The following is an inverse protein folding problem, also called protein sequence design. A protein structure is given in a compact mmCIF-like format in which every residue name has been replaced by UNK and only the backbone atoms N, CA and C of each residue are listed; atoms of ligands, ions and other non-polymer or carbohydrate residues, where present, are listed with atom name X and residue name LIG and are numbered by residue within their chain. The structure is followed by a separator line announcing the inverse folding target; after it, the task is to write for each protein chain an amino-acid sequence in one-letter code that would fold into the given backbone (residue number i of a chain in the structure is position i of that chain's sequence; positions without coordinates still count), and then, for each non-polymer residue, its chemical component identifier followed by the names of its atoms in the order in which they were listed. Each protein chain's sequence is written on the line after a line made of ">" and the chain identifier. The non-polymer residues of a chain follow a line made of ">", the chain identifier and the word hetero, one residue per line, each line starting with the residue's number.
data_IF_687916017076
#
_entry.id   IF_687916017076
#
_cell.length_a   1.000
_cell.length_b   1.000
_cell.length_c   1.000
_cell.angle_alpha   90.00
_cell.angle_beta   90.00
_cell.angle_gamma   90.00
#
_symmetry.space_group_name_H-M   'P 1'
#
loop_
_entity.id
_entity.type
_entity.pdbx_description
1 polymer ?
#
# COMPACT_ATOMS: atom_id res chain seq x y z
N UNK A 1 -14.86 -41.59 70.45
CA UNK A 1 -13.34 -41.34 69.95
C UNK A 1 -13.43 -41.83 68.77
N UNK A 2 -12.96 -40.69 67.61
CA UNK A 2 -12.26 -39.97 67.29
C UNK A 2 -12.16 -39.54 66.33
N UNK A 3 -13.00 -38.24 65.49
CA UNK A 3 -12.51 -38.19 63.68
C UNK A 3 -11.14 -37.58 63.26
N UNK A 4 -10.33 -38.34 62.44
CA UNK A 4 -9.64 -37.49 61.75
C UNK A 4 -10.15 -37.46 60.22
N UNK A 5 -9.71 -35.83 60.18
CA UNK A 5 -10.28 -34.76 59.25
C UNK A 5 -8.92 -34.55 58.23
N UNK A 6 -8.39 -34.72 57.33
CA UNK A 6 -7.51 -34.35 56.50
C UNK A 6 -6.80 -32.82 56.22
N UNK A 7 -6.16 -32.51 55.99
CA UNK A 7 -5.74 -31.06 56.21
C UNK A 7 -5.62 -30.56 54.76
N UNK A 8 -5.67 -29.72 53.87
CA UNK A 8 -6.12 -28.84 52.45
C UNK A 8 -4.70 -28.19 52.40
N UNK A 9 -4.04 -28.75 51.29
CA UNK A 9 -2.50 -27.77 51.49
C UNK A 9 -2.71 -26.55 50.60
N UNK A 10 -2.16 -25.78 51.19
CA UNK A 10 -2.01 -24.26 51.36
C UNK A 10 -0.93 -24.07 49.74
N UNK A 11 -1.59 -23.69 48.89
CA UNK A 11 -0.79 -23.25 47.88
C UNK A 11 -0.42 -21.84 47.12
N UNK A 12 0.70 -21.29 47.72
CA UNK A 12 1.41 -20.21 47.92
C UNK A 12 0.84 -19.24 46.56
N UNK A 13 0.99 -17.95 46.28
CA UNK A 13 0.70 -17.53 44.60
C UNK A 13 2.26 -17.05 44.36
N UNK A 14 3.08 -17.78 43.60
CA UNK A 14 3.87 -16.98 42.72
C UNK A 14 4.09 -15.80 41.89
N UNK A 15 4.59 -15.05 42.15
CA UNK A 15 4.74 -13.42 41.82
C UNK A 15 4.76 -13.72 39.81
N UNK A 16 4.43 -12.99 39.19
CA UNK A 16 5.00 -13.36 38.12
C UNK A 16 5.50 -11.72 37.96
N UNK A 17 7.28 -11.76 36.98
CA UNK A 17 8.00 -10.29 36.89
C UNK A 17 7.26 -9.63 36.17
N UNK A 18 6.86 -8.37 36.60
CA UNK A 18 6.13 -7.23 36.25
C UNK A 18 6.97 -6.89 34.59
N UNK A 19 6.65 -7.31 33.16
CA UNK A 19 7.70 -6.73 32.31
C UNK A 19 7.36 -5.82 31.87
N UNK A 20 8.48 -4.71 32.74
CA UNK A 20 8.83 -2.99 32.36
C UNK A 20 9.19 -3.05 31.22
N UNK A 21 8.05 -2.31 30.71
CA UNK A 21 7.76 -1.98 28.78
C UNK A 21 8.79 -0.89 29.19
N UNK A 22 10.63 -1.27 28.40
CA UNK A 22 11.23 -0.36 28.13
C UNK A 22 10.62 0.42 26.93
N UNK A 23 9.78 1.35 27.27
CA UNK A 23 9.49 2.66 26.20
C UNK A 23 10.74 3.28 25.39
N UNK A 24 10.38 2.49 24.20
CA UNK A 24 11.72 3.00 23.53
C UNK A 24 10.93 4.27 22.74
N UNK A 25 12.35 5.33 23.36
CA UNK A 25 12.10 6.46 22.69
C UNK A 25 11.89 6.60 21.07
N UNK A 26 11.05 7.15 20.32
CA UNK A 26 10.57 6.48 19.16
C UNK A 26 11.75 7.34 18.30
N UNK A 27 12.88 6.37 17.64
CA UNK A 27 13.44 6.60 16.60
C UNK A 27 13.16 7.35 15.69
N UNK A 28 13.80 8.47 14.81
CA UNK A 28 13.75 9.10 14.22
C UNK A 28 13.46 8.45 12.45
N UNK A 29 12.71 7.94 11.97
CA UNK A 29 12.42 6.96 10.54
C UNK A 29 12.69 8.26 9.43
N UNK A 30 13.77 8.08 8.87
CA UNK A 30 14.15 8.80 7.68
C UNK A 30 13.90 7.93 6.41
N UNK A 31 12.77 8.42 5.78
CA UNK A 31 12.27 7.56 4.66
C UNK A 31 13.47 8.36 3.57
N UNK A 32 14.06 7.05 2.33
CA UNK A 32 14.45 7.46 1.02
C UNK A 32 14.11 8.22 0.02
N UNK A 33 14.66 9.30 -0.36
CA UNK A 33 14.66 10.68 -1.22
C UNK A 33 15.56 10.25 -2.64
N UNK A 34 16.16 9.27 -2.60
CA UNK A 34 17.00 8.72 -3.63
C UNK A 34 17.12 7.15 -3.83
N UNK A 35 17.84 7.48 -4.96
CA UNK A 35 18.03 5.59 -5.04
C UNK A 35 16.80 4.97 -6.47
N UNK A 36 17.11 3.77 -6.21
CA UNK A 36 15.69 2.73 -6.81
C UNK A 36 15.33 2.00 -5.74
N UNK A 37 14.01 1.97 -6.07
CA UNK A 37 12.99 0.72 -4.80
C UNK A 37 13.22 -0.54 -5.57
N UNK A 38 12.66 -1.43 -4.59
CA UNK A 38 13.10 -2.89 -5.12
C UNK A 38 11.79 -3.14 -6.19
N UNK A 39 11.45 -3.21 -6.93
CA UNK A 39 10.79 -2.85 -7.81
C UNK A 39 11.03 -4.29 -9.24
N UNK A 40 10.27 -5.57 -8.94
CA UNK A 40 9.71 -6.16 -10.05
C UNK A 40 8.72 -6.23 -11.06
N UNK A 41 8.81 -5.56 -11.99
CA UNK A 41 6.99 -5.42 -12.90
C UNK A 41 6.98 -6.95 -13.53
N UNK A 42 7.97 -7.38 -13.63
CA UNK A 42 7.99 -9.01 -14.19
C UNK A 42 7.04 -9.82 -13.64
N UNK A 43 7.37 -9.58 -12.54
CA UNK A 43 6.32 -10.62 -11.28
C UNK A 43 5.24 -10.00 -10.74
N UNK A 44 4.67 -8.88 -11.40
CA UNK A 44 3.93 -8.24 -10.81
C UNK A 44 2.57 -8.04 -11.49
N UNK A 45 3.28 -8.03 -12.78
CA UNK A 45 2.20 -8.56 -14.21
C UNK A 45 1.62 -9.62 -14.66
N UNK A 46 2.26 -10.67 -13.97
CA UNK A 46 2.03 -12.21 -14.43
C UNK A 46 0.70 -12.32 -13.58
N UNK A 47 -0.19 -11.36 -12.88
CA UNK A 47 -1.47 -11.81 -12.19
C UNK A 47 -1.95 -10.21 -11.99
N UNK A 48 -3.37 -10.17 -12.11
CA UNK A 48 -4.12 -9.22 -11.29
C UNK A 48 -3.80 -8.96 -10.19
N UNK A 49 -3.32 -7.45 -9.97
CA UNK A 49 -3.40 -6.49 -8.33
C UNK A 49 -4.37 -6.53 -8.04
N UNK A 50 -4.34 -6.55 -6.62
CA UNK A 50 -6.05 -6.41 -5.72
C UNK A 50 -5.91 -5.90 -4.47
N UNK A 51 -6.47 -5.07 -4.63
CA UNK A 51 -6.69 -4.07 -3.27
C UNK A 51 -7.73 -4.31 -2.70
N UNK A 52 -7.72 -4.56 -1.55
CA UNK A 52 -8.80 -4.59 -0.59
C UNK A 52 -9.28 -3.67 0.98
N UNK A 53 -10.21 -3.01 0.76
CA UNK A 53 -10.30 -2.26 1.61
C UNK A 53 -11.60 -2.65 2.39
N UNK A 54 -11.75 -3.33 3.77
CA UNK A 54 -12.89 -3.17 4.30
C UNK A 54 -13.15 -4.93 3.38
N UNK A 55 -14.83 -4.59 3.15
CA UNK A 55 -15.08 -5.49 2.64
C UNK A 55 -15.31 -5.26 0.81
N UNK A 56 -14.60 -4.13 0.34
CA UNK A 56 -14.20 -3.76 -0.95
C UNK A 56 -13.31 -4.09 -1.60
N UNK A 57 -12.90 -4.40 -2.67
CA UNK A 57 -11.77 -4.87 -3.72
C UNK A 57 -12.25 -4.00 -4.96
N UNK A 58 -10.75 -3.22 -5.31
CA UNK A 58 -10.44 -3.34 -6.77
C UNK A 58 -9.67 -3.81 -7.36
N UNK A 59 -9.80 -4.36 -8.53
CA UNK A 59 -8.61 -4.96 -9.28
C UNK A 59 -7.55 -4.17 -10.46
N UNK A 60 -6.58 -4.25 -10.31
CA UNK A 60 -5.62 -3.49 -11.46
C UNK A 60 -4.67 -4.85 -11.95
N UNK A 61 -4.61 -4.44 -13.46
CA UNK A 61 -4.29 -4.65 -14.96
C UNK A 61 -3.23 -3.95 -14.81
N UNK A 62 -1.80 -4.44 -14.31
CA UNK A 62 -0.31 -4.20 -15.07
C UNK A 62 0.42 -4.13 -16.02
N UNK A 63 0.90 -2.95 -16.77
CA UNK A 63 1.21 -2.94 -17.63
C UNK A 63 3.37 -2.36 -17.13
N UNK A 64 3.95 -3.13 -17.70
CA UNK A 64 5.54 -2.62 -17.73
C UNK A 64 6.19 -1.76 -18.87
N UNK A 65 6.66 -1.09 -17.48
CA UNK A 65 7.35 0.15 -18.93
C UNK A 65 6.68 0.90 -19.86
N UNK A 66 5.21 1.31 -18.92
CA UNK A 66 4.59 1.87 -20.04
C UNK A 66 4.08 3.34 -18.82
N UNK A 67 3.39 4.37 -19.34
CA UNK A 67 2.99 5.57 -18.56
C UNK A 67 1.53 6.08 -19.61
N UNK A 68 0.44 6.28 -19.24
CA UNK A 68 -0.27 6.70 -19.33
C UNK A 68 -0.56 8.39 -19.84
N UNK A 69 0.10 8.74 -20.84
CA UNK A 69 0.14 10.05 -20.86
C UNK A 69 -0.82 10.95 -22.11
N UNK A 70 -1.19 12.02 -21.26
CA UNK A 70 -2.68 12.82 -21.47
C UNK A 70 -2.63 14.59 -20.87
N UNK A 71 -3.29 15.68 -21.28
CA UNK A 71 -2.97 16.83 -20.69
C UNK A 71 -4.65 16.62 -19.81
N UNK A 72 -4.29 16.54 -18.20
CA UNK A 72 -4.75 16.71 -17.06
C UNK A 72 -5.05 15.26 -16.70
N UNK A 73 -4.18 14.01 -17.35
CA UNK A 73 -4.68 12.77 -17.09
C UNK A 73 -4.05 12.34 -15.62
N UNK A 74 -3.43 12.64 -14.67
CA UNK A 74 -3.25 12.80 -13.10
C UNK A 74 -4.01 13.61 -12.25
N UNK A 75 -4.58 12.99 -11.43
CA UNK A 75 -5.30 13.78 -10.95
C UNK A 75 -4.31 14.08 -9.23
N UNK A 76 -3.38 13.00 -8.79
CA UNK A 76 -2.93 13.66 -7.94
C UNK A 76 -1.43 13.19 -8.10
N UNK A 77 -0.29 13.44 -7.62
CA UNK A 77 1.16 12.96 -7.65
C UNK A 77 1.27 12.66 -5.86
N UNK A 78 2.06 11.76 -5.43
CA UNK A 78 2.62 11.07 -4.25
C UNK A 78 3.51 10.77 -4.06
N UNK A 79 4.48 10.46 -3.60
CA UNK A 79 6.00 9.46 -3.20
C UNK A 79 5.05 8.67 -2.39
N UNK A 80 5.50 7.30 -3.20
CA UNK A 80 5.41 5.81 -3.07
C UNK A 80 6.21 5.17 -2.86
N UNK A 81 6.45 3.51 -1.60
CA UNK A 81 7.89 3.28 -1.68
C UNK A 81 7.73 1.97 -1.92
N UNK A 82 6.18 1.65 -2.70
CA UNK A 82 6.16 0.31 -3.32
C UNK A 82 5.25 0.45 -4.57
N UNK A 83 4.72 -0.10 -5.24
CA UNK A 83 3.95 -0.49 -6.51
C UNK A 83 2.43 -0.46 -5.61
N UNK A 84 2.18 -1.58 -4.50
CA UNK A 84 0.76 -1.98 -3.75
C UNK A 84 0.47 -0.37 -3.26
N UNK A 85 1.18 0.44 -2.51
CA UNK A 85 0.74 1.89 -1.99
C UNK A 85 0.20 2.50 -3.31
N UNK A 86 0.97 2.29 -4.48
CA UNK A 86 0.67 3.49 -5.44
C UNK A 86 -0.72 2.82 -5.95
N UNK A 87 -1.16 1.90 -6.03
CA UNK A 87 -2.74 1.17 -6.82
C UNK A 87 -3.84 1.23 -5.33
N UNK A 88 -3.01 1.70 -4.21
CA UNK A 88 -3.76 1.28 -2.78
C UNK A 88 -4.25 3.00 -2.74
N UNK A 89 -3.52 3.32 -3.07
CA UNK A 89 -3.65 5.28 -3.07
C UNK A 89 -4.96 5.47 -4.13
N UNK A 90 -4.94 4.15 -5.30
CA UNK A 90 -6.13 4.94 -6.25
C UNK A 90 -7.54 4.08 -5.63
N UNK A 91 -7.41 2.80 -4.80
CA UNK A 91 -8.62 2.23 -4.60
C UNK A 91 -8.84 3.14 -2.82
N UNK A 92 -7.67 3.93 -2.38
CA UNK A 92 -8.49 5.19 -1.34
C UNK A 92 -9.16 5.97 -1.69
N UNK A 93 -8.71 6.48 -3.01
CA UNK A 93 -9.14 7.85 -3.09
C UNK A 93 -10.42 7.43 -3.67
N UNK A 94 -10.92 6.07 -4.47
CA UNK A 94 -12.50 6.12 -5.09
C UNK A 94 -13.02 5.33 -3.83
N UNK A 95 -12.51 4.97 -2.95
CA UNK A 95 -13.40 4.31 -1.79
C UNK A 95 -14.24 5.44 -0.96
N UNK A 96 -13.09 7.17 -0.78
CA UNK A 96 -13.75 8.68 -0.33
C UNK A 96 -14.80 9.07 -1.19
N UNK A 97 -14.25 9.06 -2.44
CA UNK A 97 -14.99 9.78 -3.42
C UNK A 97 -16.35 8.96 -3.86
N UNK A 98 -16.64 7.38 -2.77
CA UNK A 98 -17.87 6.97 -3.34
C UNK A 98 -18.30 6.77 -4.91
N UNK A 99 -17.03 6.34 -6.14
CA UNK A 99 -17.16 6.86 -7.46
C UNK A 99 -15.68 6.22 -7.60
N UNK A 100 -15.81 5.60 -9.19
CA UNK A 100 -14.80 5.48 -9.98
C UNK A 100 -13.86 6.50 -11.09
N UNK A 101 -13.34 7.34 -9.66
CA UNK A 101 -12.49 8.92 -10.06
C UNK A 101 -11.44 8.62 -10.93
N UNK A 102 -10.42 7.09 -10.07
CA UNK A 102 -9.36 6.67 -10.47
C UNK A 102 -9.37 5.91 -10.75
N UNK A 103 -8.93 5.98 -12.43
CA UNK A 103 -8.88 4.70 -13.28
C UNK A 103 -8.09 4.16 -13.63
N UNK A 104 -6.47 4.28 -12.87
CA UNK A 104 -5.41 3.74 -12.80
C UNK A 104 -4.20 4.23 -12.15
N UNK A 105 -3.17 4.40 -12.48
CA UNK A 105 -2.10 4.91 -11.72
C UNK A 105 -0.75 4.78 -12.94
N UNK A 106 0.18 5.75 -12.33
CA UNK A 106 1.79 5.41 -13.12
C UNK A 106 2.68 5.28 -11.77
N UNK A 107 3.58 4.33 -11.66
CA UNK A 107 4.88 4.34 -10.71
C UNK A 107 5.82 4.24 -11.30
N UNK A 108 6.95 4.94 -10.96
CA UNK A 108 8.37 5.10 -11.22
C UNK A 108 9.15 4.61 -9.84
N UNK A 109 10.04 3.61 -10.15
CA UNK A 109 10.51 3.15 -8.75
C UNK A 109 11.69 4.04 -8.68
N UNK A 110 12.64 4.76 -9.54
CA UNK A 110 13.62 5.19 -9.77
C UNK A 110 13.39 6.80 -8.82
N UNK A 111 13.19 6.54 -7.30
CA UNK A 111 13.71 8.11 -7.01
C UNK A 111 14.36 8.82 -7.02
N UNK A 112 15.90 8.51 -7.04
CA UNK A 112 16.60 9.62 -7.76
C UNK A 112 16.07 10.69 -9.15
N UNK A 113 15.45 10.03 -10.24
CA UNK A 113 14.81 11.20 -11.43
C UNK A 113 13.39 11.12 -11.22
N UNK A 114 12.54 10.79 -10.75
CA UNK A 114 10.94 10.99 -10.69
C UNK A 114 10.79 12.01 -9.11
N UNK A 115 11.40 11.91 -8.36
CA UNK A 115 11.19 13.64 -7.04
C UNK A 115 11.99 14.36 -7.38
N UNK A 116 13.02 14.91 -8.20
CA UNK A 116 13.61 16.35 -8.41
C UNK A 116 12.54 16.90 -9.64
N UNK A 117 12.21 15.77 -10.93
CA UNK A 117 11.60 16.25 -12.02
C UNK A 117 10.21 16.22 -12.01
N UNK A 118 9.96 15.09 -11.01
CA UNK A 118 7.98 15.37 -10.95
C UNK A 118 7.47 15.47 -9.74
N UNK A 119 8.27 15.82 -8.47
CA UNK A 119 7.87 15.59 -7.60
C UNK A 119 7.37 15.07 -6.77
N UNK A 120 6.87 13.68 -7.25
CA UNK A 120 6.33 12.11 -7.12
C UNK A 120 7.03 11.24 -7.78
N UNK A 121 6.78 9.87 -7.91
CA UNK A 121 6.82 8.43 -8.39
C UNK A 121 5.51 7.80 -8.36
N UNK A 122 4.22 8.41 -7.98
CA UNK A 122 3.08 7.58 -8.03
C UNK A 122 1.97 8.65 -8.71
N UNK A 123 1.74 8.49 -9.40
CA UNK A 123 0.37 9.23 -9.92
C UNK A 123 -0.85 8.70 -10.29
N UNK A 124 -2.07 9.07 -9.50
CA UNK A 124 -3.08 8.84 -9.92
C UNK A 124 -3.78 9.37 -10.98
N UNK A 125 -4.54 8.61 -12.10
CA UNK A 125 -5.10 9.15 -13.64
C UNK A 125 -6.47 8.98 -13.16
N UNK A 126 -7.04 9.65 -13.97
CA UNK A 126 -8.70 10.21 -14.25
C UNK A 126 -8.86 9.44 -15.16
N UNK A 127 -8.43 9.18 -16.43
CA UNK A 127 -8.99 8.54 -17.44
C UNK A 127 -7.24 7.78 -18.11
N UNK A 128 -7.63 6.78 -18.82
CA UNK A 128 -6.66 6.00 -19.57
C UNK A 128 -6.50 6.40 -21.10
N UNK A 129 -5.38 7.36 -21.40
CA UNK A 129 -5.78 7.60 -22.62
C UNK A 129 -4.63 6.61 -23.26
N UNK A 130 -3.90 7.09 -24.57
CA UNK A 130 -2.76 6.41 -25.39
C UNK A 130 -1.40 5.95 -24.04
N UNK A 131 -1.26 4.65 -24.33
CA UNK A 131 0.24 4.33 -23.22
C UNK A 131 1.38 4.86 -23.95
N UNK A 132 2.28 5.52 -23.16
CA UNK A 132 3.59 5.33 -24.20
C UNK A 132 4.29 4.71 -23.63
N UNK A 133 5.82 4.08 -23.79
CA UNK A 133 6.75 3.87 -23.12
C UNK A 133 7.59 4.36 -22.21
N UNK A 134 8.07 4.23 -21.13
CA UNK A 134 8.49 4.88 -20.14
C UNK A 134 10.19 4.07 -19.56
N UNK A 135 11.20 4.52 -19.15
CA UNK A 135 12.26 4.64 -19.37
C UNK A 135 12.23 4.26 -17.28
N UNK A 136 13.03 3.66 -17.27
CA UNK A 136 13.39 3.83 -15.47
C UNK A 136 12.63 3.07 -14.72
N UNK A 137 12.42 1.50 -14.72
CA UNK A 137 11.76 0.23 -13.40
C UNK A 137 10.27 1.12 -13.56
N UNK A 138 9.39 1.16 -14.28
CA UNK A 138 7.85 2.17 -14.46
C UNK A 138 7.16 0.75 -14.87
N UNK A 139 5.93 1.37 -13.94
CA UNK A 139 4.64 0.70 -14.66
C UNK A 139 3.35 1.62 -14.62
N UNK A 140 2.18 0.83 -15.42
CA UNK A 140 1.22 1.09 -15.13
C UNK A 140 0.47 0.43 -14.88
N UNK A 141 -0.85 0.79 -14.02
CA UNK A 141 -1.77 -0.12 -13.49
C UNK A 141 -3.23 0.67 -13.92
N UNK A 142 -4.24 -0.06 -14.79
CA UNK A 142 -5.54 0.55 -14.92
C UNK A 142 -6.36 -0.62 -14.21
N UNK A 143 -7.46 0.50 -13.72
CA UNK A 143 -8.53 0.05 -13.19
C UNK A 143 -9.67 -1.61 -13.89
N UNK A 144 -9.40 -2.59 -13.61
CA UNK A 144 -9.96 -3.87 -13.88
C UNK A 144 -11.29 -3.60 -13.57
N UNK A 145 -11.76 -3.91 -12.51
CA UNK A 145 -12.73 -3.80 -11.74
C UNK A 145 -12.59 -2.92 -10.26
N UNK A 146 -14.11 -2.66 -9.46
CA UNK A 146 -14.64 -1.88 -8.47
C UNK A 146 -15.63 -2.85 -7.69
N UNK A 147 -15.92 -2.35 -6.51
CA UNK A 147 -16.79 -2.16 -6.13
C UNK A 147 -18.19 -1.83 -6.65
N UNK A 148 -19.09 -1.73 -6.76
CA UNK A 148 -20.39 -1.44 -7.10
C UNK A 148 -20.73 -0.38 -5.61
N UNK A 149 -20.88 1.06 -5.92
CA UNK A 149 -21.19 2.12 -5.01
C UNK A 149 -22.76 2.47 -4.91
N UNK A 150 -23.27 1.27 -4.14
CA UNK A 150 -25.05 1.61 -4.09
C UNK A 150 -25.16 3.20 -3.01
N UNK A 151 -25.78 4.36 -3.85
CA UNK A 151 -25.92 5.59 -3.81
C UNK A 151 -27.27 5.23 -2.61
#
# INVERSE_FOLDING_TARGET
>A
MTPTAGVPGSTTPTATPEVQGTEASAASIKVPTRGILDFDCGRISMNRQVVTLGTSSWGFDVNCMMNYIGPGVDIAGMTAYSFDDCIGACAVFNQFARNNTCLGVFFNANLTTSLPMHHGNCFLKAYLPQMSPEQDLAAAASLAYSPQFIM
#
